data_IF_968508066496
#
_entry.id   IF_968508066496
#
_cell.length_a   1.000
_cell.length_b   1.000
_cell.length_c   1.000
_cell.angle_alpha   90.00
_cell.angle_beta   90.00
_cell.angle_gamma   90.00
#
_symmetry.space_group_name_H-M   'P 1'
#
loop_
_entity.id
_entity.type
_entity.pdbx_description
1 polymer ?
#
# COMPACT_ATOMS: atom_id res chain seq x y z
N UNK A 1 -31.49 -13.69 17.19
CA UNK A 1 -30.15 -13.16 16.68
C UNK A 1 -29.04 -13.51 18.11
N UNK A 2 -28.05 -14.23 17.82
CA UNK A 2 -27.02 -14.02 19.05
C UNK A 2 -26.09 -12.85 18.54
N UNK A 3 -26.02 -11.57 18.81
CA UNK A 3 -25.11 -10.77 18.94
C UNK A 3 -23.55 -11.36 18.31
N UNK A 4 -23.07 -10.45 17.32
CA UNK A 4 -21.72 -11.40 16.74
C UNK A 4 -20.58 -10.66 16.98
N UNK A 5 -20.79 -9.23 17.96
CA UNK A 5 -19.69 -8.37 18.78
C UNK A 5 -20.35 -7.81 20.05
N UNK A 6 -19.26 -8.97 20.70
CA UNK A 6 -18.97 -8.82 22.01
C UNK A 6 -18.20 -7.94 23.16
N UNK A 7 -17.37 -7.52 22.29
CA UNK A 7 -16.14 -6.70 22.86
C UNK A 7 -16.17 -5.41 22.13
N UNK A 8 -15.95 -4.50 22.47
CA UNK A 8 -15.61 -3.08 22.19
C UNK A 8 -14.69 -3.09 21.03
N UNK A 9 -15.03 -2.57 20.10
CA UNK A 9 -13.97 -2.58 18.90
C UNK A 9 -12.67 -1.72 19.49
N UNK A 10 -11.83 -1.88 19.51
CA UNK A 10 -10.18 -1.04 19.94
C UNK A 10 -9.98 -0.23 18.69
N UNK A 11 -9.74 0.99 18.98
CA UNK A 11 -9.37 1.99 17.69
C UNK A 11 -7.43 2.18 17.73
N UNK A 12 -7.18 1.80 16.32
CA UNK A 12 -5.76 2.39 16.40
C UNK A 12 -5.67 2.96 15.85
N UNK A 13 -5.10 3.98 16.85
CA UNK A 13 -4.85 5.70 16.75
C UNK A 13 -2.90 6.15 16.65
N UNK A 14 -3.12 7.17 16.23
CA UNK A 14 -1.56 7.41 15.33
C UNK A 14 -0.55 7.27 16.66
N UNK A 15 0.58 6.66 16.64
CA UNK A 15 1.49 6.41 17.47
C UNK A 15 1.47 5.33 18.44
N UNK A 16 0.45 4.18 18.09
CA UNK A 16 0.22 2.99 18.43
C UNK A 16 0.73 2.10 17.66
N UNK A 17 1.24 0.76 18.09
CA UNK A 17 2.04 -0.27 17.60
C UNK A 17 0.65 -1.34 18.16
N UNK A 18 -0.47 -1.56 17.47
CA UNK A 18 -1.31 -2.47 18.43
C UNK A 18 -2.04 -3.32 16.55
N UNK A 19 -2.95 -4.27 16.98
CA UNK A 19 -3.32 -5.23 15.98
C UNK A 19 -5.02 -5.53 16.67
N UNK A 20 -5.75 -5.38 15.66
CA UNK A 20 -7.01 -5.73 15.96
C UNK A 20 -7.50 -7.52 15.07
N UNK A 21 -7.97 -8.35 15.76
CA UNK A 21 -8.00 -9.66 15.01
C UNK A 21 -9.31 -9.76 15.31
N UNK A 22 -10.22 -10.93 14.48
CA UNK A 22 -11.02 -10.73 14.05
C UNK A 22 -11.51 -11.69 13.03
N UNK A 23 -13.06 -12.20 13.42
CA UNK A 23 -13.52 -13.53 12.61
C UNK A 23 -13.73 -12.68 11.03
N UNK A 24 -13.77 -13.56 10.13
CA UNK A 24 -14.73 -12.99 8.79
C UNK A 24 -16.37 -12.66 9.07
N UNK A 25 -16.65 -13.46 9.87
CA UNK A 25 -18.35 -12.84 10.27
C UNK A 25 -18.41 -11.97 11.10
N UNK A 26 -17.61 -11.42 11.62
CA UNK A 26 -17.59 -10.11 12.52
C UNK A 26 -16.94 -8.98 11.67
N UNK A 27 -15.86 -8.90 10.98
CA UNK A 27 -16.03 -8.43 9.49
C UNK A 27 -17.30 -8.09 8.82
N UNK A 28 -17.48 -9.18 8.30
CA UNK A 28 -19.40 -9.02 7.91
C UNK A 28 -20.46 -8.50 8.63
N UNK A 29 -20.82 -8.61 9.27
CA UNK A 29 -21.47 -7.86 10.58
C UNK A 29 -21.17 -6.44 10.60
N UNK A 30 -19.79 -6.00 10.99
CA UNK A 30 -19.38 -4.53 10.59
C UNK A 30 -19.89 -3.82 9.41
N UNK A 31 -19.25 -4.19 8.39
CA UNK A 31 -19.61 -4.21 6.54
C UNK A 31 -20.88 -4.01 6.76
N UNK A 32 -21.91 -4.56 7.24
CA UNK A 32 -23.22 -4.89 6.88
C UNK A 32 -23.92 -3.49 7.46
N UNK A 33 -23.63 -3.25 8.93
CA UNK A 33 -23.56 -1.91 9.58
C UNK A 33 -23.12 -0.85 8.86
N UNK A 34 -21.79 -1.04 8.08
CA UNK A 34 -21.38 0.21 7.61
C UNK A 34 -22.31 0.70 5.75
N UNK A 35 -22.57 -0.45 5.39
CA UNK A 35 -23.50 -0.74 4.10
C UNK A 35 -24.84 -0.09 4.57
N UNK A 36 -25.54 -0.27 5.55
CA UNK A 36 -26.76 0.68 6.28
C UNK A 36 -26.58 1.78 6.55
N UNK A 37 -25.11 2.42 6.70
CA UNK A 37 -25.35 3.31 7.18
C UNK A 37 -25.24 3.91 9.03
N UNK A 38 -24.99 2.64 9.37
CA UNK A 38 -25.64 2.92 10.83
C UNK A 38 -24.50 3.58 12.10
N UNK A 39 -23.41 3.62 11.25
CA UNK A 39 -22.05 3.97 12.49
C UNK A 39 -23.03 5.91 12.51
N UNK A 40 -22.98 6.10 14.06
CA UNK A 40 -23.74 7.15 14.32
C UNK A 40 -22.34 7.99 14.19
N UNK A 41 -22.48 9.93 13.93
CA UNK A 41 -21.23 10.82 14.31
C UNK A 41 -20.32 10.21 12.83
N UNK A 42 -20.81 9.69 12.25
CA UNK A 42 -19.55 9.11 10.91
C UNK A 42 -20.07 9.99 9.56
N UNK A 43 -21.30 10.32 9.40
CA UNK A 43 -21.92 10.53 8.15
C UNK A 43 -22.30 12.70 8.35
N UNK A 44 -21.66 13.29 9.39
CA UNK A 44 -21.88 14.79 9.94
C UNK A 44 -21.38 15.03 9.08
N UNK A 45 -22.16 16.15 8.38
CA UNK A 45 -21.66 16.96 7.03
C UNK A 45 -21.17 18.69 8.45
N UNK A 46 -21.99 18.72 9.55
CA UNK A 46 -21.67 19.90 10.48
C UNK A 46 -20.30 19.45 11.16
N UNK A 47 -19.53 18.44 10.97
CA UNK A 47 -17.99 18.08 11.10
C UNK A 47 -17.30 19.05 10.30
N UNK A 48 -17.43 19.54 8.72
CA UNK A 48 -16.79 20.04 8.12
C UNK A 48 -15.42 21.14 8.52
N UNK A 49 -15.56 21.54 9.57
CA UNK A 49 -14.43 22.09 10.23
C UNK A 49 -13.84 21.49 11.34
N UNK A 50 -14.06 19.98 11.83
CA UNK A 50 -13.08 19.36 12.75
C UNK A 50 -12.08 18.62 11.85
N UNK A 51 -11.17 18.79 11.46
CA UNK A 51 -10.26 17.73 10.38
C UNK A 51 -10.15 16.31 10.88
N UNK A 52 -11.23 15.31 10.58
CA UNK A 52 -11.73 14.05 11.15
C UNK A 52 -10.92 13.36 10.90
N UNK A 53 -10.17 12.92 11.89
CA UNK A 53 -8.55 12.16 11.88
C UNK A 53 -9.09 10.54 11.57
N UNK A 54 -10.71 10.01 11.19
CA UNK A 54 -10.63 8.91 10.58
C UNK A 54 -11.63 8.86 9.16
N UNK A 55 -11.29 7.39 8.96
CA UNK A 55 -12.22 7.73 7.36
C UNK A 55 -13.72 7.51 8.01
N UNK A 56 -14.51 7.63 6.39
CA UNK A 56 -16.27 7.51 6.86
C UNK A 56 -15.98 5.88 6.61
N UNK A 57 -16.72 5.35 7.27
CA UNK A 57 -17.07 3.63 7.08
C UNK A 57 -18.00 3.47 6.10
N UNK A 58 -19.23 4.69 6.36
CA UNK A 58 -20.22 4.59 6.03
C UNK A 58 -20.32 4.26 4.51
N UNK A 59 -21.34 3.89 3.90
CA UNK A 59 -21.49 3.75 2.04
C UNK A 59 -22.07 4.82 1.67
N UNK A 60 -22.55 5.74 2.25
CA UNK A 60 -23.31 6.89 1.80
C UNK A 60 -23.25 7.54 0.31
N UNK A 61 -21.57 7.73 0.43
CA UNK A 61 -20.78 8.29 -0.99
C UNK A 61 -20.73 7.53 -1.93
N UNK A 62 -21.02 5.85 -1.51
CA UNK A 62 -21.19 5.00 -2.95
C UNK A 62 -22.65 5.13 -3.32
N UNK A 63 -22.94 5.04 -3.01
CA UNK A 63 -24.85 5.03 -3.42
C UNK A 63 -25.41 6.35 -4.12
N UNK A 64 -24.28 7.69 -3.86
CA UNK A 64 -24.48 8.60 -4.41
C UNK A 64 -24.00 8.75 -6.02
N UNK A 65 -24.61 9.26 -6.95
CA UNK A 65 -24.27 9.57 -8.33
C UNK A 65 -24.04 8.25 -9.02
N UNK A 66 -24.93 8.32 -10.55
CA UNK A 66 -24.79 6.73 -10.98
C UNK A 66 -23.37 6.53 -11.92
N UNK A 67 -22.20 7.27 -11.41
CA UNK A 67 -20.87 6.95 -12.40
C UNK A 67 -21.01 5.50 -12.61
N UNK A 68 -20.50 5.16 -14.00
CA UNK A 68 -20.31 4.12 -14.34
C UNK A 68 -18.93 2.91 -13.22
N UNK A 69 -18.35 3.50 -13.20
CA UNK A 69 -17.06 2.99 -12.00
C UNK A 69 -17.82 2.32 -10.63
N UNK A 70 -18.32 3.46 -9.58
CA UNK A 70 -18.95 3.20 -8.98
C UNK A 70 -20.37 1.79 -8.88
N UNK A 71 -21.50 1.66 -9.80
CA UNK A 71 -21.78 0.72 -10.00
C UNK A 71 -21.05 -0.29 -10.16
N UNK A 72 -19.88 -0.52 -10.85
CA UNK A 72 -19.15 -1.76 -10.68
C UNK A 72 -18.44 -1.74 -9.19
N UNK A 73 -18.09 -0.89 -8.38
CA UNK A 73 -18.09 -1.40 -7.06
C UNK A 73 -18.88 -2.12 -6.18
N UNK A 74 -20.03 -1.12 -6.29
CA UNK A 74 -21.52 -1.73 -5.94
C UNK A 74 -22.01 -3.18 -6.29
N UNK A 75 -21.17 -3.90 -7.99
CA UNK A 75 -21.31 -5.33 -8.41
C UNK A 75 -20.77 -6.12 -6.84
N UNK A 76 -19.12 -5.70 -6.90
CA UNK A 76 -18.15 -6.39 -6.23
C UNK A 76 -18.63 -6.23 -4.88
N UNK A 77 -19.22 -5.37 -3.99
CA UNK A 77 -19.83 -5.64 -2.79
C UNK A 77 -20.78 -6.30 -2.06
N UNK A 78 -22.09 -5.74 -3.37
CA UNK A 78 -23.39 -7.08 -3.08
C UNK A 78 -22.73 -8.26 -3.51
N UNK A 79 -22.20 -8.52 -4.45
CA UNK A 79 -21.00 -9.97 -4.47
C UNK A 79 -20.58 -10.66 -3.58
N UNK A 80 -19.44 -9.98 -3.06
CA UNK A 80 -19.52 -10.30 -1.59
C UNK A 80 -20.43 -10.65 -0.68
N UNK A 81 -21.14 -9.60 -0.21
CA UNK A 81 -22.39 -9.79 0.53
C UNK A 81 -23.20 -11.44 0.48
N UNK A 82 -23.63 -10.90 -1.11
CA UNK A 82 -24.25 -12.63 -1.37
C UNK A 82 -23.21 -13.78 -0.99
N UNK A 83 -21.96 -13.75 -1.47
CA UNK A 83 -21.05 -14.78 -1.13
C UNK A 83 -21.66 -15.28 0.46
N UNK A 84 -21.22 -14.56 1.32
CA UNK A 84 -21.00 -14.36 3.29
C UNK A 84 -22.47 -15.02 3.71
N UNK A 85 -23.52 -14.53 2.83
CA UNK A 85 -25.27 -14.93 3.20
C UNK A 85 -25.43 -16.21 2.45
N UNK A 86 -24.67 -17.30 1.41
CA UNK A 86 -24.86 -17.93 0.84
C UNK A 86 -24.01 -19.15 1.98
N UNK A 87 -22.66 -18.81 2.01
CA UNK A 87 -22.30 -19.29 2.69
C UNK A 87 -21.23 -18.52 4.10
N UNK A 88 -21.35 -18.48 5.10
CA UNK A 88 -20.37 -17.74 5.65
C UNK A 88 -19.06 -18.42 5.94
N UNK A 89 -18.13 -17.63 5.63
CA UNK A 89 -16.75 -17.69 6.27
C UNK A 89 -16.04 -17.84 7.35
N UNK A 90 -15.53 -18.78 7.84
CA UNK A 90 -14.83 -19.17 8.77
C UNK A 90 -13.71 -18.54 9.34
N UNK A 91 -12.88 -17.86 8.59
CA UNK A 91 -11.50 -17.73 8.61
C UNK A 91 -11.36 -16.59 9.49
N UNK A 92 -10.21 -16.06 9.62
CA UNK A 92 -9.89 -14.44 10.52
C UNK A 92 -9.03 -13.69 9.71
N UNK A 93 -9.11 -12.44 9.88
CA UNK A 93 -8.53 -11.00 9.67
C UNK A 93 -7.72 -10.51 10.80
N UNK A 94 -6.63 -9.95 10.42
CA UNK A 94 -6.09 -9.36 11.66
C UNK A 94 -5.93 -7.71 10.80
N UNK A 95 -6.11 -6.57 11.25
CA UNK A 95 -5.96 -5.04 11.16
C UNK A 95 -4.71 -4.54 11.79
N UNK A 96 -3.87 -4.76 11.78
CA UNK A 96 -2.19 -4.64 12.73
C UNK A 96 -1.77 -2.92 12.14
N UNK A 97 -1.55 -1.69 13.33
CA UNK A 97 -0.83 -0.62 13.20
C UNK A 97 0.48 -0.70 13.49
N UNK A 98 1.48 -0.30 12.76
CA UNK A 98 2.41 0.15 13.05
C UNK A 98 3.44 1.33 13.09
N UNK A 99 4.06 1.96 13.98
CA UNK A 99 4.66 3.12 14.55
C UNK A 99 6.60 3.04 14.74
N UNK A 100 7.11 2.90 13.38
CA UNK A 100 8.72 2.83 13.66
C UNK A 100 9.26 3.91 14.75
N UNK A 101 9.46 3.36 15.96
CA UNK A 101 10.33 4.17 16.65
C UNK A 101 11.53 5.28 16.24
N UNK A 102 11.20 6.22 16.90
CA UNK A 102 12.23 7.33 16.09
C UNK A 102 13.92 7.22 16.22
N UNK A 103 14.02 6.22 17.10
CA UNK A 103 15.68 5.83 17.70
C UNK A 103 15.31 4.99 16.59
N UNK A 104 14.77 4.29 16.21
CA UNK A 104 15.18 3.10 15.00
C UNK A 104 15.46 3.47 13.61
N UNK A 105 15.35 5.59 13.64
CA UNK A 105 15.24 5.91 12.26
C UNK A 105 16.56 5.77 11.30
N UNK A 106 16.67 5.10 10.19
CA UNK A 106 17.83 4.91 9.38
C UNK A 106 18.45 6.17 8.86
N UNK A 107 19.61 6.80 9.15
CA UNK A 107 20.46 7.78 8.51
C UNK A 107 21.24 7.09 7.01
N UNK A 108 20.18 7.55 6.00
CA UNK A 108 20.28 6.90 5.04
C UNK A 108 21.62 7.25 4.09
N UNK A 109 22.31 8.73 4.29
CA UNK A 109 23.41 9.10 3.47
C UNK A 109 24.72 7.99 3.99
N UNK A 110 24.76 7.36 5.25
CA UNK A 110 25.72 6.61 6.10
C UNK A 110 25.33 5.06 5.30
N UNK A 111 24.53 4.66 5.72
CA UNK A 111 24.38 3.00 5.04
C UNK A 111 25.57 2.31 4.45
N UNK A 112 25.84 1.30 4.66
CA UNK A 112 27.09 0.74 3.14
C UNK A 112 26.48 -0.58 3.34
N UNK A 113 24.91 -0.86 3.73
CA UNK A 113 24.06 -1.93 2.97
C UNK A 113 23.87 -2.48 1.08
N UNK A 114 24.49 -3.23 0.75
CA UNK A 114 24.51 -3.41 -0.88
C UNK A 114 22.96 -3.78 -1.45
N UNK A 115 22.71 -3.54 -2.01
CA UNK A 115 21.08 -4.05 -2.83
C UNK A 115 20.52 -5.29 -2.96
N UNK A 116 19.46 -5.23 -2.25
CA UNK A 116 18.63 -6.50 -2.11
C UNK A 116 18.25 -7.38 -3.84
N UNK A 117 17.88 -8.73 -3.60
CA UNK A 117 17.27 -9.25 -5.13
C UNK A 117 16.08 -8.41 -5.70
N UNK A 118 16.18 -8.23 -6.48
CA UNK A 118 15.34 -7.34 -7.51
C UNK A 118 14.47 -8.29 -8.74
N UNK A 119 13.42 -8.08 -8.62
CA UNK A 119 12.46 -9.08 -9.62
C UNK A 119 11.64 -8.08 -10.06
N UNK A 120 11.94 -8.32 -11.75
CA UNK A 120 11.01 -6.91 -12.89
C UNK A 120 9.61 -7.85 -13.59
N UNK A 121 8.97 -7.59 -12.96
CA UNK A 121 7.23 -8.07 -14.00
C UNK A 121 6.83 -6.98 -14.93
N UNK A 122 6.29 -7.04 -15.86
CA UNK A 122 5.30 -6.32 -16.91
C UNK A 122 4.22 -6.90 -16.52
N UNK A 123 4.05 -8.51 -16.31
CA UNK A 123 2.78 -9.56 -17.19
C UNK A 123 2.16 -9.79 -15.10
N UNK A 124 2.00 -9.51 -14.08
CA UNK A 124 1.60 -9.54 -13.15
C UNK A 124 1.03 -8.52 -12.40
N UNK A 125 -0.45 -7.98 -11.42
CA UNK A 125 -0.52 -7.22 -10.84
C UNK A 125 0.43 -7.63 -9.48
N UNK A 126 -0.29 -6.93 -8.81
CA UNK A 126 0.63 -7.08 -7.28
C UNK A 126 -0.30 -7.99 -6.61
N UNK A 127 -2.07 -8.18 -6.99
CA UNK A 127 -2.56 -8.98 -5.97
C UNK A 127 -2.59 -10.25 -6.49
N UNK A 128 -2.40 -10.71 -7.60
CA UNK A 128 -1.64 -11.70 -8.46
C UNK A 128 -0.17 -12.08 -7.99
N UNK A 129 0.53 -11.61 -7.18
CA UNK A 129 1.82 -12.00 -6.84
C UNK A 129 1.92 -12.97 -5.23
N UNK A 130 1.42 -14.41 -5.38
CA UNK A 130 1.55 -14.73 -4.07
C UNK A 130 2.77 -15.20 -3.11
N UNK A 131 2.19 -15.40 -2.20
CA UNK A 131 3.63 -15.66 -1.17
C UNK A 131 4.78 -14.18 -0.79
N UNK A 132 3.72 -12.92 -1.01
CA UNK A 132 4.48 -11.99 -0.73
C UNK A 132 3.65 -11.23 -0.25
N UNK A 133 4.46 -9.72 0.85
CA UNK A 133 3.91 -8.62 0.90
C UNK A 133 3.44 -7.67 0.36
N UNK A 134 2.17 -7.65 -0.40
CA UNK A 134 1.76 -7.17 -1.20
C UNK A 134 1.39 -5.35 -0.79
N UNK A 135 1.76 -4.86 -1.55
CA UNK A 135 1.78 -3.14 -1.24
C UNK A 135 0.58 -2.57 -1.44
N UNK A 136 -0.14 -1.81 -0.73
CA UNK A 136 -0.79 -1.14 -1.24
C UNK A 136 -0.61 0.33 -1.27
N UNK A 137 -1.04 0.96 -2.76
CA UNK A 137 -0.48 2.54 -2.64
C UNK A 137 -1.66 3.41 -1.85
N UNK A 138 -1.56 3.55 -0.71
CA UNK A 138 -2.60 4.32 0.10
C UNK A 138 -2.73 5.41 -0.05
N UNK A 139 -4.03 6.21 0.16
CA UNK A 139 -4.10 7.01 1.01
C UNK A 139 -4.05 6.88 2.82
N UNK A 140 -3.42 8.45 2.71
CA UNK A 140 -2.99 8.83 4.55
C UNK A 140 -4.20 8.40 5.80
N UNK A 141 -5.50 8.74 4.54
CA UNK A 141 -6.92 8.05 5.43
C UNK A 141 -6.84 6.52 4.36
N UNK A 142 -6.72 5.46 5.42
CA UNK A 142 -6.97 3.94 4.77
C UNK A 142 -7.95 3.90 3.92
N UNK A 143 -8.09 3.43 2.72
CA UNK A 143 -9.11 3.29 1.71
C UNK A 143 -9.86 4.59 0.62
N UNK A 144 -8.74 5.42 1.22
CA UNK A 144 -8.74 6.54 0.23
C UNK A 144 -10.50 6.71 -0.47
N UNK A 145 -10.77 6.99 -1.34
CA UNK A 145 -11.79 7.38 -2.37
C UNK A 145 -12.86 5.97 -2.68
N UNK A 146 -12.50 4.98 -1.88
CA UNK A 146 -13.16 3.42 -2.02
C UNK A 146 -14.51 3.48 -2.01
N UNK A 147 -15.28 4.48 -0.81
CA UNK A 147 -16.16 4.52 -0.46
C UNK A 147 -17.22 5.80 -1.53
N UNK A 148 -16.17 6.44 -2.24
CA UNK A 148 -17.13 7.85 -3.19
C UNK A 148 -16.30 7.18 -4.56
N UNK A 149 -15.60 8.54 -5.31
CA UNK A 149 -14.89 8.59 -6.75
C UNK A 149 -13.51 7.90 -6.79
N UNK A 150 -12.45 7.76 -5.72
CA UNK A 150 -11.18 7.33 -6.40
C UNK A 150 -11.67 5.51 -6.60
N UNK A 151 -10.66 4.96 -7.83
CA UNK A 151 -10.95 3.89 -8.54
C UNK A 151 -9.71 3.10 -9.10
N UNK A 152 -8.63 3.88 -8.07
CA UNK A 152 -7.09 3.61 -8.60
C UNK A 152 -7.03 2.37 -7.75
N UNK A 153 -5.65 2.14 -7.94
CA UNK A 153 -5.07 0.27 -6.94
C UNK A 153 -5.74 0.26 -5.71
N UNK A 154 -5.46 1.29 -4.66
CA UNK A 154 -6.24 1.59 -3.26
C UNK A 154 -7.56 0.64 -3.18
N UNK A 155 -8.42 1.92 -3.84
CA UNK A 155 -9.83 1.52 -4.05
C UNK A 155 -10.18 0.37 -4.87
N UNK A 156 -9.70 -0.05 -6.07
CA UNK A 156 -9.65 -1.37 -6.30
C UNK A 156 -10.07 -2.70 -5.71
N UNK A 157 -8.38 -2.73 -4.72
CA UNK A 157 -8.04 -3.80 -4.08
C UNK A 157 -9.03 -3.96 -3.07
N UNK A 158 -9.40 -2.68 -1.86
CA UNK A 158 -10.27 -2.67 -1.00
C UNK A 158 -11.73 -3.12 -1.67
N UNK A 159 -12.23 -3.01 -3.06
CA UNK A 159 -13.59 -3.60 -3.37
C UNK A 159 -13.57 -5.59 -4.06
N UNK A 160 -12.28 -5.37 -4.66
CA UNK A 160 -12.36 -6.52 -4.87
C UNK A 160 -11.96 -7.61 -3.36
N UNK A 161 -11.46 -7.19 -2.41
CA UNK A 161 -11.15 -7.62 -0.89
C UNK A 161 -12.14 -6.64 0.26
N UNK A 162 -13.06 -6.68 0.20
CA UNK A 162 -14.32 -5.82 1.20
C UNK A 162 -13.86 -5.61 2.58
N UNK A 163 -13.42 -7.00 2.69
CA UNK A 163 -12.65 -7.10 4.52
C UNK A 163 -11.85 -6.26 4.85
N UNK A 164 -11.32 -5.55 3.99
CA UNK A 164 -10.11 -4.40 4.05
C UNK A 164 -11.06 -2.84 4.69
N UNK A 165 -12.21 -3.11 3.85
CA UNK A 165 -13.07 -1.65 4.61
C UNK A 165 -13.25 -1.55 6.02
N UNK A 166 -13.01 -2.87 6.87
CA UNK A 166 -13.16 -2.83 8.08
C UNK A 166 -12.21 -1.74 8.89
N UNK A 167 -10.90 -1.76 7.81
CA UNK A 167 -9.91 -0.66 8.44
C UNK A 167 -10.49 0.61 8.77
N UNK A 168 -11.38 1.19 7.93
CA UNK A 168 -11.79 2.77 7.92
C UNK A 168 -12.34 3.17 8.84
N UNK A 169 -13.20 1.43 9.82
CA UNK A 169 -13.43 1.55 10.82
C UNK A 169 -12.77 2.01 11.94
N UNK A 170 -11.51 1.50 12.19
CA UNK A 170 -10.86 1.31 13.19
C UNK A 170 -9.28 1.94 13.04
N UNK A 171 -8.97 2.51 12.01
CA UNK A 171 -7.81 3.59 11.47
C UNK A 171 -7.46 4.46 11.10
N UNK A 172 -7.14 5.37 12.50
CA UNK A 172 -6.92 6.89 12.27
C UNK A 172 -5.76 7.04 11.10
N UNK A 173 -5.88 8.00 10.59
CA UNK A 173 -4.74 8.28 9.55
C UNK A 173 -3.48 8.23 10.16
N UNK A 174 -2.58 7.93 9.05
CA UNK A 174 -1.14 7.31 9.06
C UNK A 174 -0.36 8.49 9.20
N UNK A 175 0.44 8.87 10.30
CA UNK A 175 1.84 9.65 9.56
C UNK A 175 3.16 8.98 9.35
N UNK A 176 4.15 9.84 8.77
CA UNK A 176 5.12 9.53 8.08
C UNK A 176 5.95 8.04 8.68
N UNK A 177 5.88 7.81 9.44
CA UNK A 177 7.15 6.98 10.46
C UNK A 177 5.79 5.63 10.38
N UNK A 178 4.15 5.59 10.10
CA UNK A 178 3.15 4.64 10.19
C UNK A 178 3.12 3.88 9.04
N UNK A 179 2.64 3.02 9.28
CA UNK A 179 1.88 1.85 8.18
C UNK A 179 0.88 1.13 8.50
N UNK A 180 0.23 0.19 7.84
CA UNK A 180 -1.19 -0.60 8.77
C UNK A 180 -1.10 -1.96 7.68
N UNK A 181 -0.65 -2.91 8.10
CA UNK A 181 -0.86 -4.24 7.91
C UNK A 181 -2.61 -4.62 7.67
N UNK A 182 -2.81 -5.64 6.81
CA UNK A 182 -3.81 -6.01 6.17
C UNK A 182 -3.67 -7.54 6.01
N UNK A 183 -4.25 -8.74 7.14
CA UNK A 183 -3.23 -9.81 7.01
C UNK A 183 -4.99 -10.83 7.08
N UNK A 184 -4.44 -11.59 6.19
CA UNK A 184 -5.96 -13.01 5.83
C UNK A 184 -7.69 -12.46 5.34
N UNK A 185 -7.24 -11.11 4.50
CA UNK A 185 -8.68 -10.19 3.84
C UNK A 185 -8.45 -11.75 2.20
N UNK A 186 -9.83 -11.81 1.93
CA UNK A 186 -10.03 -12.88 1.02
C UNK A 186 -10.23 -11.80 -0.21
N UNK A 187 -9.96 -12.56 -1.45
CA UNK A 187 -10.56 -11.52 -2.26
C UNK A 187 -11.93 -12.73 -3.01
N UNK A 188 -12.86 -11.73 -3.10
CA UNK A 188 -14.11 -12.86 -3.60
C UNK A 188 -14.79 -11.75 -4.94
N UNK A 189 -14.23 -10.86 -5.45
CA UNK A 189 -14.15 -10.64 -7.03
C UNK A 189 -13.10 -10.83 -7.97
N UNK A 190 -13.58 -11.11 -9.04
CA UNK A 190 -12.39 -10.66 -9.75
C UNK A 190 -12.65 -9.06 -11.10
N UNK A 191 -11.76 -9.02 -12.04
CA UNK A 191 -11.96 -7.59 -12.30
C UNK A 191 -11.37 -7.30 -13.48
N UNK A 192 -11.59 -6.36 -13.95
CA UNK A 192 -10.81 -5.89 -15.59
C UNK A 192 -11.02 -4.46 -15.95
N UNK A 193 -10.18 -3.87 -16.26
CA UNK A 193 -9.85 -2.29 -16.24
C UNK A 193 -9.36 -1.83 -15.39
N UNK A 194 -9.04 -0.67 -15.20
CA UNK A 194 -8.62 0.65 -14.10
C UNK A 194 -9.35 2.15 -14.05
N UNK A 195 -9.10 2.55 -13.12
CA UNK A 195 -9.86 4.01 -13.31
C UNK A 195 -11.22 3.90 -14.11
N UNK A 196 -11.68 4.48 -14.30
CA UNK A 196 -12.96 4.65 -15.07
C UNK A 196 -13.33 3.87 -15.75
N UNK A 197 -12.45 3.01 -15.91
CA UNK A 197 -12.10 1.29 -16.76
C UNK A 197 -12.80 0.41 -16.20
N UNK A 198 -12.76 0.24 -14.94
CA UNK A 198 -12.79 -0.36 -13.56
C UNK A 198 -14.35 -1.04 -14.18
N UNK A 199 -14.07 -2.58 -14.52
CA UNK A 199 -15.50 -3.24 -14.14
C UNK A 199 -15.30 -4.73 -13.50
N UNK A 200 -16.71 -4.95 -12.34
CA UNK A 200 -16.49 -6.40 -12.07
C UNK A 200 -17.06 -7.25 -13.21
N UNK A 201 -16.16 -8.55 -13.33
CA UNK A 201 -15.71 -9.66 -13.89
C UNK A 201 -15.78 -11.03 -13.37
N UNK A 202 -16.85 -10.81 -12.20
CA UNK A 202 -17.12 -12.26 -11.85
C UNK A 202 -16.92 -12.18 -10.42
N UNK A 203 -17.12 -13.48 -9.93
CA UNK A 203 -16.43 -14.00 -8.66
C UNK A 203 -14.83 -14.97 -9.28
N UNK A 204 -14.43 -14.71 -7.74
CA UNK A 204 -13.13 -15.16 -7.58
C UNK A 204 -12.83 -16.27 -6.28
N UNK A 205 -12.80 -17.15 -6.68
CA UNK A 205 -12.54 -18.53 -6.07
C UNK A 205 -10.89 -18.09 -5.41
N UNK A 206 -11.36 -17.57 -4.27
CA UNK A 206 -9.17 -17.39 -3.30
C UNK A 206 -9.20 -18.86 -2.53
N UNK A 207 -8.13 -19.56 -3.66
CA UNK A 207 -7.50 -20.54 -3.45
C UNK A 207 -6.37 -20.37 -2.17
N UNK A 208 -5.74 -19.43 -1.82
CA UNK A 208 -4.84 -19.09 -1.30
C UNK A 208 -4.98 -19.79 0.33
N UNK A 209 -4.06 -20.20 0.63
CA UNK A 209 -3.72 -21.21 2.05
C UNK A 209 -3.70 -20.51 3.26
N UNK A 210 -4.57 -20.74 4.23
CA UNK A 210 -4.51 -20.55 5.80
C UNK A 210 -3.64 -20.71 6.37
N UNK A 211 -3.09 -20.09 7.20
CA UNK A 211 -1.98 -20.24 8.62
C UNK A 211 -2.81 -20.80 9.72
N UNK A 212 -1.93 -20.92 10.79
CA UNK A 212 -2.16 -21.80 11.86
C UNK A 212 -3.48 -20.90 12.79
N UNK A 213 -3.73 -19.58 12.33
CA UNK A 213 -4.98 -19.01 13.24
C UNK A 213 -6.11 -18.60 11.92
N UNK A 214 -5.87 -19.69 10.77
CA UNK A 214 -7.17 -19.40 10.05
C UNK A 214 -7.61 -18.08 9.25
N UNK A 215 -6.32 -17.40 8.87
CA UNK A 215 -5.93 -16.52 8.39
C UNK A 215 -5.34 -16.49 6.97
N UNK A 216 -6.31 -16.32 5.92
CA UNK A 216 -5.36 -16.26 4.55
C UNK A 216 -4.01 -16.26 4.44
N UNK A 217 -3.16 -16.75 3.71
CA UNK A 217 -1.74 -16.34 3.56
C UNK A 217 -2.37 -14.92 2.16
N UNK A 218 -2.24 -14.19 2.73
CA UNK A 218 -2.66 -12.44 1.90
C UNK A 218 -2.29 -11.93 3.03
N UNK A 219 -0.97 -11.07 3.23
CA UNK A 219 -0.21 -10.14 3.58
C UNK A 219 -0.03 -8.92 2.67
N UNK A 220 -1.00 -7.83 3.32
CA UNK A 220 -0.74 -5.99 2.36
C UNK A 220 -0.35 -5.69 3.69
N UNK A 221 0.23 -4.45 2.86
CA UNK A 221 0.81 -3.12 3.89
C UNK A 221 0.14 -2.23 3.34
N UNK A 222 -0.98 -1.50 3.69
CA UNK A 222 -1.03 0.60 3.33
C UNK A 222 0.20 0.79 3.49
N UNK A 223 0.51 2.19 2.75
CA UNK A 223 1.39 3.14 3.19
C UNK A 223 1.30 3.85 1.88
N UNK A 224 1.06 5.16 2.86
CA UNK A 224 0.85 6.36 1.61
C UNK A 224 1.94 7.19 0.91
N UNK A 225 1.79 7.45 -0.26
CA UNK A 225 2.48 8.41 -0.78
C UNK A 225 2.70 9.98 -0.62
N UNK A 226 3.64 10.81 -0.75
CA UNK A 226 3.62 12.51 -0.53
C UNK A 226 2.70 12.37 -2.20
N UNK A 227 1.28 13.55 -2.03
CA UNK A 227 0.65 13.49 -3.36
C UNK A 227 1.22 15.18 -3.40
N UNK A 228 2.09 15.25 -4.36
CA UNK A 228 2.60 16.20 -4.83
C UNK A 228 1.59 16.99 -5.71
N UNK A 229 1.22 18.05 -5.43
CA UNK A 229 0.20 19.26 -6.01
C UNK A 229 1.35 19.77 -6.68
N UNK A 230 2.57 20.49 -6.65
CA UNK A 230 3.84 20.77 -7.06
C UNK A 230 4.81 20.15 -7.60
N UNK A 231 4.65 18.70 -8.76
CA UNK A 231 5.42 18.00 -9.15
C UNK A 231 7.34 18.52 -8.64
N UNK A 232 7.64 19.82 -9.17
CA UNK A 232 8.91 19.85 -8.83
C UNK A 232 9.31 20.20 -7.55
N UNK A 233 8.48 19.75 -6.56
CA UNK A 233 8.78 19.80 -5.09
C UNK A 233 9.60 18.59 -4.36
N UNK A 234 8.41 17.23 -5.50
CA UNK A 234 9.64 16.12 -4.74
C UNK A 234 10.80 15.83 -5.21
N UNK A 235 11.86 16.46 -5.40
CA UNK A 235 13.12 16.72 -5.21
C UNK A 235 14.01 17.61 -4.08
N UNK A 236 12.77 17.41 -3.22
CA UNK A 236 13.76 18.40 -2.27
C UNK A 236 14.17 16.56 -1.35
N UNK A 237 14.97 16.76 -0.54
CA UNK A 237 15.40 16.00 0.20
C UNK A 237 14.64 15.43 1.30
N UNK A 238 14.24 16.23 1.88
CA UNK A 238 12.79 15.86 3.27
C UNK A 238 11.84 14.91 2.99
N UNK A 239 11.35 15.49 1.57
CA UNK A 239 10.35 14.42 0.64
C UNK A 239 11.06 13.02 0.19
N UNK A 240 12.08 13.08 0.05
CA UNK A 240 12.92 11.65 -0.18
C UNK A 240 13.07 10.94 0.82
N UNK A 241 13.62 11.46 2.14
CA UNK A 241 13.46 11.02 3.41
C UNK A 241 12.04 10.59 4.07
N UNK A 242 11.32 10.88 3.62
CA UNK A 242 9.94 10.89 4.05
C UNK A 242 9.40 10.15 3.50
N UNK A 243 9.57 9.43 2.35
CA UNK A 243 9.11 8.47 0.78
C UNK A 243 9.99 7.31 1.76
N UNK A 244 11.40 7.28 1.91
CA UNK A 244 13.05 5.93 2.02
C UNK A 244 11.63 5.52 3.69
N UNK A 245 11.37 6.46 4.92
CA UNK A 245 11.07 6.01 5.83
C UNK A 245 9.84 5.70 5.88
N UNK A 246 8.67 6.24 5.27
CA UNK A 246 7.50 5.60 5.10
C UNK A 246 7.78 3.78 4.17
N UNK A 247 8.34 3.81 2.94
CA UNK A 247 8.45 2.76 2.41
C UNK A 247 9.29 1.80 3.58
N UNK A 248 10.41 1.60 3.97
CA UNK A 248 11.32 1.34 4.91
C UNK A 248 10.47 1.20 6.10
N UNK A 249 9.39 1.58 7.10
CA UNK A 249 8.54 1.30 8.01
C UNK A 249 7.07 0.27 7.68
N UNK A 250 7.27 0.20 6.32
CA UNK A 250 6.34 -0.75 5.76
C UNK A 250 7.11 -1.84 5.56
N UNK A 251 8.55 -2.31 4.95
CA UNK A 251 8.93 -3.13 4.37
C UNK A 251 9.80 -4.22 5.15
N UNK A 252 10.03 -3.30 6.34
CA UNK A 252 10.94 -4.12 7.54
C UNK A 252 10.19 -5.36 8.17
N UNK A 253 11.09 -5.87 8.71
CA UNK A 253 10.60 -7.56 9.56
C UNK A 253 9.94 -6.86 11.00
N UNK A 254 8.70 -6.81 11.18
CA UNK A 254 7.91 -6.39 12.59
C UNK A 254 8.61 -6.66 13.90
N UNK A 255 9.30 -8.12 13.98
CA UNK A 255 10.48 -8.38 14.97
C UNK A 255 12.07 -8.48 14.56
N UNK A 256 12.82 -7.68 15.35
CA UNK A 256 14.21 -8.22 15.13
C UNK A 256 14.69 -9.64 14.77
N UNK A 257 15.62 -9.72 14.16
CA UNK A 257 15.94 -11.07 13.73
C UNK A 257 15.17 -12.39 13.48
N UNK A 258 13.84 -11.66 13.31
CA UNK A 258 13.07 -12.76 12.04
C UNK A 258 13.04 -12.92 11.05
N UNK A 259 13.69 -13.39 10.48
CA UNK A 259 13.85 -14.12 8.94
C UNK A 259 12.51 -14.10 8.52
N UNK A 260 12.02 -12.80 7.72
CA UNK A 260 10.79 -12.51 6.52
C UNK A 260 11.16 -12.73 5.77
N UNK A 261 10.95 -14.11 5.68
CA UNK A 261 10.72 -14.93 4.39
C UNK A 261 10.27 -14.41 2.51
N UNK A 262 8.89 -13.09 3.34
CA UNK A 262 8.63 -13.10 1.84
C UNK A 262 8.93 -11.95 1.22
N UNK A 263 9.39 -12.19 -0.42
CA UNK A 263 9.59 -11.22 -1.45
C UNK A 263 8.62 -9.69 -0.80
N UNK A 264 8.57 -8.61 -1.19
CA UNK A 264 7.87 -7.06 -1.33
C UNK A 264 7.22 -7.32 -2.80
N UNK A 265 5.86 -7.54 -2.58
CA UNK A 265 5.47 -6.96 -4.46
C UNK A 265 4.72 -5.50 -4.30
N UNK A 266 5.70 -4.87 -5.20
CA UNK A 266 5.09 -3.24 -5.24
C UNK A 266 5.21 -2.93 -6.51
N UNK A 267 4.94 -1.39 -7.10
CA UNK A 267 5.36 -0.97 -8.30
C UNK A 267 5.36 0.46 -8.18
N UNK A 268 4.46 1.48 -8.85
CA UNK A 268 4.60 2.70 -9.28
C UNK A 268 3.84 3.50 -8.52
N UNK A 269 4.63 2.95 -7.18
CA UNK A 269 3.81 3.90 -5.71
C UNK A 269 3.68 5.13 -5.84
N UNK A 270 2.52 5.74 -5.44
CA UNK A 270 2.78 7.18 -5.46
C UNK A 270 2.86 8.30 -6.90
N UNK A 271 2.88 7.68 -7.92
CA UNK A 271 2.95 7.87 -9.44
C UNK A 271 1.92 8.43 -10.16
N UNK A 272 0.61 8.10 -10.06
CA UNK A 272 -0.43 7.90 -10.86
C UNK A 272 -1.34 9.35 -10.36
N UNK A 273 -2.29 9.02 -9.52
CA UNK A 273 -3.09 10.78 -8.88
C UNK A 273 -2.22 11.24 -7.81
N UNK A 274 -0.82 11.05 -7.35
CA UNK A 274 -0.01 11.71 -6.75
C UNK A 274 0.77 12.24 -7.08
N UNK A 275 1.23 12.24 -8.74
CA UNK A 275 2.38 12.98 -9.31
C UNK A 275 3.76 12.59 -8.92
N UNK A 276 4.15 11.74 -8.25
CA UNK A 276 5.38 10.83 -8.18
C UNK A 276 5.89 10.68 -9.46
N UNK A 277 7.49 11.29 -9.36
CA UNK A 277 8.12 10.21 -10.69
C UNK A 277 8.58 8.90 -10.37
N UNK A 278 8.13 7.80 -11.17
CA UNK A 278 8.55 6.44 -11.06
C UNK A 278 9.50 6.18 -11.14
N UNK A 279 10.77 6.73 -11.75
CA UNK A 279 11.94 6.70 -11.40
C UNK A 279 12.73 7.08 -10.19
N UNK A 280 12.16 8.51 -9.55
CA UNK A 280 12.70 8.15 -8.20
C UNK A 280 12.28 7.29 -7.50
N UNK A 281 10.93 7.05 -7.12
CA UNK A 281 10.23 5.99 -6.31
C UNK A 281 10.29 4.39 -6.69
N UNK A 282 11.01 4.10 -7.75
CA UNK A 282 11.32 2.89 -8.08
C UNK A 282 12.56 2.66 -7.10
N UNK A 283 13.82 3.70 -7.00
CA UNK A 283 15.17 3.43 -6.43
C UNK A 283 14.75 3.99 -4.91
N UNK A 284 13.80 4.37 -4.69
CA UNK A 284 13.69 5.03 -2.88
C UNK A 284 13.26 3.45 -2.71
N UNK A 285 11.75 2.72 -2.99
CA UNK A 285 11.62 1.54 -2.40
C UNK A 285 12.87 0.41 -2.87
N UNK A 286 14.14 0.39 -3.38
CA UNK A 286 15.07 -0.32 -3.85
C UNK A 286 16.11 -0.51 -2.22
N UNK A 287 15.99 1.39 -2.31
CA UNK A 287 17.02 1.11 -1.08
C UNK A 287 16.08 0.94 0.25
N UNK A 288 14.70 1.36 0.51
CA UNK A 288 13.95 1.06 1.67
C UNK A 288 13.69 -0.75 1.71
N UNK A 289 13.79 -1.73 0.79
CA UNK A 289 14.16 -2.78 0.55
C UNK A 289 14.98 -3.40 0.92
N UNK A 290 15.96 -3.36 0.24
CA UNK A 290 17.50 -3.33 0.58
C UNK A 290 18.14 -3.20 2.25
N UNK A 291 17.29 -2.12 2.76
CA UNK A 291 17.34 -2.11 3.59
C UNK A 291 17.16 -2.84 5.12
N UNK A 292 15.41 -3.09 4.62
CA UNK A 292 14.87 -3.68 5.15
C UNK A 292 14.99 -5.57 4.73
N UNK A 293 16.11 -5.76 4.07
CA UNK A 293 16.75 -6.75 3.55
C UNK A 293 16.01 -7.89 3.17
N UNK A 294 14.89 -7.30 1.98
CA UNK A 294 13.85 -8.34 1.75
C UNK A 294 13.67 -8.13 -0.12
N UNK A 295 13.35 -9.17 -0.70
CA UNK A 295 13.80 -9.20 -2.26
C UNK A 295 12.44 -8.20 -2.48
N UNK A 296 12.97 -7.52 -3.79
CA UNK A 296 11.41 -6.57 -4.33
C UNK A 296 10.75 -7.10 -5.16
N UNK A 297 9.76 -7.22 -5.55
CA UNK A 297 9.11 -7.42 -6.50
C UNK A 297 8.45 -6.47 -7.68
N UNK A 298 8.98 -6.37 -8.30
CA UNK A 298 8.82 -4.56 -9.14
C UNK A 298 7.32 -5.16 -10.39
N UNK A 299 6.18 -4.75 -9.85
CA UNK A 299 5.13 -4.81 -11.44
C UNK A 299 4.87 -3.74 -11.59
N UNK A 300 5.57 -3.14 -12.53
CA UNK A 300 5.04 -1.85 -13.12
C UNK A 300 3.79 -1.71 -14.39
N UNK A 301 2.92 -2.95 -14.13
CA UNK A 301 1.64 -2.85 -14.93
C UNK A 301 2.37 -3.23 -16.57
N UNK A 302 2.00 -1.79 -16.88
CA UNK A 302 2.15 -2.09 -18.97
C UNK A 302 3.35 -1.25 -19.19
N UNK A 303 3.96 -0.41 -18.03
CA UNK A 303 5.24 0.63 -18.40
C UNK A 303 6.77 -0.43 -18.71
N UNK A 304 6.50 -1.40 -19.51
CA UNK A 304 8.31 -2.16 -20.48
C UNK A 304 9.14 -1.10 -20.72
N UNK A 305 8.77 0.48 -21.21
CA UNK A 305 9.99 1.05 -20.92
C UNK A 305 11.05 1.29 -19.27
N UNK A 306 9.79 1.78 -18.26
CA UNK A 306 10.43 1.72 -17.11
C UNK A 306 11.27 0.30 -16.46
N UNK A 307 10.93 -1.07 -16.85
CA UNK A 307 11.21 -2.13 -16.40
C UNK A 307 12.49 -2.27 -17.13
N UNK A 308 12.55 -2.15 -18.33
CA UNK A 308 13.78 -2.54 -19.31
C UNK A 308 14.65 -1.72 -18.91
N UNK A 309 14.34 -0.02 -18.16
CA UNK A 309 15.77 0.62 -18.15
C UNK A 309 16.23 0.57 -16.42
N UNK A 310 14.89 0.00 -15.40
CA UNK A 310 14.98 -0.11 -14.78
C UNK A 310 16.18 -1.42 -14.29
N UNK A 311 16.17 -2.35 -15.04
CA UNK A 311 17.16 -3.43 -15.34
C UNK A 311 18.42 -3.47 -15.80
N UNK A 312 18.72 -2.56 -16.52
CA UNK A 312 20.04 -1.94 -17.00
C UNK A 312 20.56 -1.03 -15.58
N UNK A 313 19.85 -0.11 -14.99
CA UNK A 313 20.21 0.22 -13.86
C UNK A 313 20.63 -0.42 -12.71
N UNK A 314 19.90 -1.26 -12.31
CA UNK A 314 20.03 -2.16 -11.43
C UNK A 314 21.32 -3.55 -11.65
N UNK A 315 21.45 -4.03 -13.11
CA UNK A 315 22.67 -4.45 -13.18
C UNK A 315 24.20 -3.52 -12.76
N UNK A 316 24.12 -2.15 -13.41
CA UNK A 316 24.84 -1.41 -13.15
C UNK A 316 25.09 -0.90 -12.25
N UNK A 317 24.22 -1.27 -11.01
CA UNK A 317 24.64 -0.70 -9.56
C UNK A 317 25.12 -1.59 -9.14
N UNK A 318 24.83 -3.39 -8.98
CA UNK A 318 25.01 -4.41 -8.43
C UNK A 318 26.55 -4.65 -8.90
N UNK A 319 26.95 -4.36 -10.46
CA UNK A 319 28.43 -4.37 -10.93
C UNK A 319 29.17 -3.23 -10.28
N UNK A 320 28.69 -2.11 -10.06
CA UNK A 320 29.80 -0.98 -9.08
C UNK A 320 29.46 -1.31 -7.17
N UNK A 321 28.99 -2.56 -7.32
CA UNK A 321 29.02 -2.39 -5.55
C UNK A 321 28.10 -1.57 -4.95
N UNK A 322 27.40 -1.11 -5.66
CA UNK A 322 26.77 0.66 -5.12
C UNK A 322 25.87 0.32 -3.54
N UNK A 323 26.11 0.99 -2.41
CA UNK A 323 25.25 0.94 -1.76
C UNK A 323 24.50 1.77 -0.85
N UNK A 324 23.32 1.62 -0.06
CA UNK A 324 21.97 2.48 -0.08
C UNK A 324 22.46 4.03 0.10
N UNK A 325 23.76 4.46 0.75
CA UNK A 325 24.38 5.73 1.02
C UNK A 325 24.82 6.05 -0.55
N UNK A 326 25.11 5.35 -1.38
CA UNK A 326 25.83 5.87 -2.84
C UNK A 326 24.64 6.60 -3.37
N UNK A 327 23.43 5.03 -3.55
CA UNK A 327 22.25 5.94 -4.10
C UNK A 327 21.54 6.81 -3.83
N UNK A 328 21.64 7.26 -2.25
CA UNK A 328 21.13 8.67 -1.36
C UNK A 328 21.93 9.29 -1.98
N UNK A 329 23.45 9.85 -2.16
CA UNK A 329 23.91 10.55 -2.56
C UNK A 329 23.34 10.65 -4.28
N UNK A 330 23.26 9.90 -5.15
CA UNK A 330 22.85 10.32 -6.57
C UNK A 330 21.27 11.27 -6.83
N UNK A 331 20.55 10.55 -5.50
CA UNK A 331 19.42 11.52 -5.43
C UNK A 331 19.21 12.75 -5.28
N UNK A 332 20.74 13.35 -4.36
CA UNK A 332 21.06 14.43 -3.72
C UNK A 332 21.79 15.28 -5.05
N UNK A 333 22.59 14.63 -5.83
CA UNK A 333 23.28 15.25 -6.75
C UNK A 333 22.23 15.40 -7.81
N UNK A 334 21.90 14.70 -8.23
CA UNK A 334 20.33 14.68 -9.31
C UNK A 334 19.52 15.85 -9.08
N UNK A 335 19.42 16.03 -8.38
CA UNK A 335 18.17 17.26 -7.59
C UNK A 335 19.30 18.53 -7.68
N UNK A 336 20.06 18.33 -7.82
CA UNK A 336 20.93 19.97 -7.42
C UNK A 336 21.48 20.31 -9.43
N UNK A 337 20.91 19.30 -10.47
CA UNK A 337 21.42 19.57 -11.91
C UNK A 337 19.94 20.14 -12.49
N UNK A 338 20.59 21.70 -12.96
CA UNK A 338 19.84 22.35 -13.72
C UNK A 338 18.88 22.36 -15.35
N UNK A 339 19.50 20.57 -16.06
CA UNK A 339 18.67 20.78 -17.03
C UNK A 339 18.68 18.96 -16.75
N UNK A 340 17.54 18.60 -15.97
CA UNK A 340 17.52 17.21 -15.51
C UNK A 340 16.62 16.20 -17.12
N UNK A 341 17.79 15.36 -17.27
CA UNK A 341 17.32 14.09 -17.94
C UNK A 341 16.68 13.10 -17.10
N UNK A 342 16.35 11.85 -16.94
CA UNK A 342 15.86 10.79 -16.06
C UNK A 342 17.05 10.29 -14.68
N UNK A 343 16.35 10.45 -14.09
CA UNK A 343 17.52 9.92 -13.11
C UNK A 343 18.24 8.60 -13.18
N UNK A 344 17.69 7.44 -13.94
CA UNK A 344 18.42 6.38 -14.46
C UNK A 344 19.35 7.05 -15.46
N UNK A 345 19.16 7.76 -16.20
CA UNK A 345 20.27 7.70 -17.37
C UNK A 345 21.49 9.24 -16.68
N UNK A 346 21.20 9.55 -15.37
CA UNK A 346 22.01 9.96 -14.63
C UNK A 346 22.79 9.14 -14.18
N UNK A 347 22.45 7.95 -13.37
CA UNK A 347 22.84 6.85 -12.81
C UNK A 347 24.15 6.47 -13.39
N UNK A 348 23.27 5.94 -14.50
CA UNK A 348 24.30 5.37 -15.65
C UNK A 348 25.61 6.06 -16.38
N UNK A 349 25.64 7.42 -16.15
CA UNK A 349 26.70 8.36 -16.57
C UNK A 349 27.15 8.45 -15.49
N UNK A 350 27.21 8.49 -14.44
CA UNK A 350 28.31 8.88 -13.04
C UNK A 350 28.61 7.71 -12.46
N UNK A 351 29.72 7.61 -12.47
CA UNK A 351 30.49 6.43 -11.99
C UNK A 351 30.35 6.57 -10.47
N UNK A 352 30.32 5.28 -9.54
CA UNK A 352 29.83 5.63 -8.10
C UNK A 352 30.97 6.44 -7.23
N UNK A 353 32.59 6.12 -7.93
CA UNK A 353 33.89 6.86 -7.41
C UNK A 353 33.47 7.99 -7.26
N UNK A 354 32.47 8.98 -8.34
CA UNK A 354 32.51 10.25 -8.47
C UNK A 354 31.74 10.48 -7.04
N UNK A 355 30.84 9.75 -6.38
CA UNK A 355 30.08 10.36 -5.42
C UNK A 355 30.90 10.53 -4.37
N UNK A 356 31.75 9.87 -4.21
CA UNK A 356 32.76 9.88 -2.78
C UNK A 356 33.95 11.09 -3.06
N UNK A 357 33.71 11.81 -3.92
CA UNK A 357 34.56 12.90 -4.12
C UNK A 357 34.18 14.18 -4.06
#
# INVERSE_FOLDING_TARGET
MKCTIFQPLPLLRIGTNRSVTMSQQQAASLLACAFFCLFPNRSDYKQKNKRRSFPNPNFNALYQSGHPKKIQKLKCILHYFRRITEKMPNGIITIQRFALPTHLFPQWSDLQTGLCDLHLTTGKKIEDVNGALQVDFACKYIGGGVLGNGCVQEEIRFTICPEMLVSLLVCERMEPNECIFLIGCERYSSYRGYANSFQFDGDYIDNTPKDNWGRKWSHLVAMDAICFRDPSTQYDMECVDRELLKAYTSFRPLEEGSDYEFAIATGNWGCGAFHGDKYVKAIIQLMAASEARRPLIYAAYHDKTLIDSLDVVYDYLKDQKATIGDLYQYLKRYFTQMDRGSLFEYILNTPVSFLKS
#
